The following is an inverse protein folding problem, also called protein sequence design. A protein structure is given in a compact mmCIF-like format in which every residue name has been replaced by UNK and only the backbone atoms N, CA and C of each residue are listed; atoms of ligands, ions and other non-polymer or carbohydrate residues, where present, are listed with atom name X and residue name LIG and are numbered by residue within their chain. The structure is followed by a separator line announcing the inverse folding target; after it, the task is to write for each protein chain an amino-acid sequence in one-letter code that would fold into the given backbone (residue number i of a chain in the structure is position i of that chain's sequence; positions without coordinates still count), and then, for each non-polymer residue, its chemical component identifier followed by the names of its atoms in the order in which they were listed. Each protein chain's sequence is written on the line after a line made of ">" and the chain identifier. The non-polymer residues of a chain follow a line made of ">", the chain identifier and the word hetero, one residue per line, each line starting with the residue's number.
data_IF_903939301455
#
_entry.id   IF_903939301455
#
_cell.length_a   1.000
_cell.length_b   1.000
_cell.length_c   1.000
_cell.angle_alpha   90.00
_cell.angle_beta   90.00
_cell.angle_gamma   90.00
#
_symmetry.space_group_name_H-M   'P 1'
#
loop_
_entity.id
_entity.type
_entity.pdbx_description
1 polymer ?
#
# COMPACT_ATOMS: atom_id res chain seq x y z
N UNK A 1 -21.53 4.16 -1.93
CA UNK A 1 -20.80 4.67 -0.73
C UNK A 1 -20.07 5.80 -1.55
N UNK A 2 -20.05 7.30 -0.80
CA UNK A 2 -18.97 7.95 -1.45
C UNK A 2 -17.17 7.79 -0.85
N UNK A 3 -16.44 7.35 -1.67
CA UNK A 3 -15.15 7.03 -0.56
C UNK A 3 -14.68 8.80 -0.15
N UNK A 4 -14.69 8.82 0.90
CA UNK A 4 -13.72 9.83 1.43
C UNK A 4 -12.46 10.21 0.20
N UNK A 5 -12.64 11.29 -0.09
CA UNK A 5 -11.26 12.01 -0.72
C UNK A 5 -10.17 12.04 0.33
N UNK A 6 -8.66 11.27 0.45
CA UNK A 6 -8.05 12.04 1.43
C UNK A 6 -7.56 13.31 1.01
N UNK A 7 -7.84 14.40 1.41
CA UNK A 7 -7.03 15.45 1.37
C UNK A 7 -5.75 16.58 2.30
N UNK A 8 -4.52 15.92 1.74
CA UNK A 8 -3.76 16.13 2.21
C UNK A 8 -2.44 17.65 1.43
N UNK A 9 -2.24 18.08 2.22
CA UNK A 9 -0.59 18.91 1.88
C UNK A 9 0.01 17.94 1.17
N UNK A 10 0.23 18.72 -0.07
CA UNK A 10 1.28 18.38 -1.32
C UNK A 10 2.40 18.29 -1.06
N UNK A 11 3.20 18.70 0.15
CA UNK A 11 4.49 18.61 0.69
C UNK A 11 4.27 17.09 1.40
N UNK A 12 3.12 16.97 2.40
CA UNK A 12 3.29 15.62 2.53
C UNK A 12 2.87 14.28 2.20
N UNK A 13 2.67 14.44 0.91
CA UNK A 13 2.15 12.82 -0.11
C UNK A 13 3.20 12.23 0.09
N UNK A 14 4.26 12.82 0.06
CA UNK A 14 5.82 11.73 0.01
C UNK A 14 5.84 10.48 1.19
N UNK A 15 5.94 11.49 2.12
CA UNK A 15 5.66 11.08 4.01
C UNK A 15 5.04 10.06 4.16
N UNK A 16 3.44 10.11 3.34
CA UNK A 16 2.67 8.97 3.72
C UNK A 16 2.56 8.30 3.11
N UNK A 17 2.68 8.29 1.74
CA UNK A 17 3.38 7.48 1.01
C UNK A 17 4.82 6.23 1.11
N UNK A 18 5.40 6.74 1.95
CA UNK A 18 6.50 6.33 2.79
C UNK A 18 6.50 5.10 3.97
N UNK A 19 5.48 6.01 4.50
CA UNK A 19 4.22 5.70 6.07
C UNK A 19 3.63 4.08 4.94
N UNK A 20 3.28 4.26 4.33
CA UNK A 20 2.02 2.85 3.61
C UNK A 20 3.59 2.29 2.96
N UNK A 21 4.63 2.30 2.08
CA UNK A 21 5.55 1.63 2.19
C UNK A 21 6.04 0.55 2.91
N UNK A 22 6.74 1.40 4.15
CA UNK A 22 6.86 0.68 5.08
C UNK A 22 6.15 -0.16 5.74
N UNK A 23 4.97 -0.01 5.87
CA UNK A 23 3.61 -0.94 6.37
C UNK A 23 3.52 -1.97 6.08
N UNK A 24 3.15 -2.08 4.68
CA UNK A 24 3.21 -3.07 3.50
C UNK A 24 4.56 -3.94 4.05
N UNK A 25 5.62 -3.36 3.68
CA UNK A 25 7.13 -4.15 3.92
C UNK A 25 7.03 -5.07 5.33
N UNK A 26 6.26 -4.32 6.34
CA UNK A 26 6.23 -5.05 7.84
C UNK A 26 6.04 -5.91 7.67
N UNK A 27 4.56 -5.58 7.11
CA UNK A 27 3.25 -7.14 6.90
C UNK A 27 4.42 -8.19 6.21
N UNK A 28 4.60 -8.20 5.39
CA UNK A 28 5.68 -8.60 4.33
C UNK A 28 6.69 -9.70 5.04
N UNK A 29 7.49 -9.29 6.26
CA UNK A 29 8.48 -10.09 7.22
C UNK A 29 7.49 -11.52 8.18
N UNK A 30 6.17 -11.15 7.75
CA UNK A 30 5.34 -12.29 8.99
C UNK A 30 4.47 -12.81 7.95
N UNK A 31 4.15 -12.15 6.94
CA UNK A 31 3.00 -12.76 5.68
C UNK A 31 3.30 -14.56 5.70
N UNK A 32 3.99 -15.04 6.00
CA UNK A 32 4.22 -16.48 5.22
C UNK A 32 4.25 -17.30 6.32
N UNK A 33 4.79 -16.84 7.46
CA UNK A 33 5.05 -17.38 9.43
C UNK A 33 3.17 -17.48 9.81
N UNK A 34 2.33 -16.19 9.25
CA UNK A 34 0.74 -16.20 9.89
C UNK A 34 0.19 -16.55 8.69
N UNK A 35 0.56 -17.68 7.75
CA UNK A 35 0.21 -18.32 6.96
C UNK A 35 -0.86 -18.08 5.72
N UNK A 36 0.05 -16.50 5.73
CA UNK A 36 -0.93 -16.07 4.58
C UNK A 36 -2.06 -15.12 4.93
N UNK A 37 -2.01 -14.51 6.17
CA UNK A 37 -3.36 -14.41 6.63
C UNK A 37 -4.52 -13.34 5.64
N UNK A 38 -5.38 -13.62 5.83
CA UNK A 38 -6.48 -12.36 4.96
C UNK A 38 -6.83 -11.08 5.40
N UNK A 39 -6.42 -11.18 6.85
CA UNK A 39 -6.06 -9.51 7.16
C UNK A 39 -5.34 -8.79 6.76
N UNK A 40 -3.68 -9.87 6.42
CA UNK A 40 -2.89 -8.68 6.31
C UNK A 40 -2.95 -8.73 4.43
N UNK A 41 -4.19 -9.42 3.86
CA UNK A 41 -4.45 -8.85 2.33
C UNK A 41 -5.47 -7.95 2.08
N UNK A 42 -6.31 -7.93 3.21
CA UNK A 42 -6.91 -6.77 3.74
C UNK A 42 -6.39 -5.15 3.94
N UNK A 43 -5.65 -5.26 4.96
CA UNK A 43 -4.87 -4.34 4.84
C UNK A 43 -4.15 -3.77 3.96
N UNK A 44 -3.22 -4.36 3.47
CA UNK A 44 -2.71 -4.33 1.74
C UNK A 44 -3.55 -3.53 1.00
N UNK A 45 -4.48 -4.00 0.83
CA UNK A 45 -5.67 -3.78 -0.10
C UNK A 45 -6.20 -2.09 -0.06
N UNK A 46 -6.59 -2.12 1.45
CA UNK A 46 -6.86 -0.84 2.29
C UNK A 46 -5.89 0.12 2.13
N UNK A 47 -4.28 -0.09 2.44
CA UNK A 47 -3.02 0.64 1.99
C UNK A 47 -2.86 1.24 0.56
N UNK A 48 -3.34 0.14 -0.23
CA UNK A 48 -3.20 0.66 -2.02
C UNK A 48 -4.12 1.83 -2.31
N UNK A 49 -5.58 1.42 -1.37
CA UNK A 49 -6.50 1.94 -1.72
C UNK A 49 -6.19 3.46 -1.71
N UNK A 50 -5.78 3.71 -0.29
CA UNK A 50 -5.04 5.03 0.13
C UNK A 50 -4.07 5.35 -0.62
N UNK A 51 -3.23 4.77 -0.98
CA UNK A 51 -1.81 5.28 -2.32
C UNK A 51 -2.88 6.21 -3.16
N UNK A 52 -4.01 4.84 -3.77
CA UNK A 52 -4.39 5.44 -5.31
C UNK A 52 -5.01 6.73 -5.27
N UNK A 53 -6.07 7.40 -4.06
CA UNK A 53 -6.18 8.44 -3.64
C UNK A 53 -5.67 9.73 -3.70
N UNK A 54 -3.68 9.28 -3.48
CA UNK A 54 -3.05 10.30 -3.51
C UNK A 54 -2.30 10.18 -4.97
N UNK A 55 -2.71 9.25 -5.98
CA UNK A 55 -2.59 9.29 -7.42
C UNK A 55 -1.13 8.61 -7.36
N UNK A 56 -1.23 7.62 -6.67
CA UNK A 56 -0.02 6.41 -6.58
C UNK A 56 -0.45 5.25 -6.36
N UNK A 57 0.22 4.15 -6.74
CA UNK A 57 -0.52 2.61 -6.35
C UNK A 57 0.96 1.91 -6.10
N UNK A 58 0.95 0.88 -5.05
CA UNK A 58 2.01 -0.28 -4.88
C UNK A 58 1.40 -1.54 -5.20
N UNK A 59 2.49 -1.84 -5.93
CA UNK A 59 2.91 -3.27 -6.26
C UNK A 59 3.62 -3.96 -5.31
N UNK A 60 2.66 -5.44 -5.46
CA UNK A 60 3.74 -5.71 -4.03
C UNK A 60 3.56 -7.75 -4.26
N UNK A 61 5.23 -8.21 -4.25
CA UNK A 61 5.45 -9.19 -4.81
C UNK A 61 6.01 -10.28 -3.51
N UNK A 62 5.75 -11.70 -3.61
CA UNK A 62 6.28 -12.48 -2.29
C UNK A 62 8.03 -12.78 -2.48
N UNK A 63 8.41 -12.69 -1.78
CA UNK A 63 9.58 -12.79 -1.93
C UNK A 63 10.40 -13.60 -0.58
N UNK A 64 11.84 -14.09 -0.54
CA UNK A 64 11.72 -15.23 0.23
C UNK A 64 12.45 -14.23 1.79
N UNK A 65 12.59 -13.07 1.61
CA UNK A 65 12.63 -12.15 2.70
C UNK A 65 11.41 -11.46 3.11
N UNK A 66 10.14 -11.45 2.77
CA UNK A 66 8.90 -11.20 2.80
C UNK A 66 8.43 -10.71 1.20
N UNK A 67 8.31 -8.95 1.32
CA UNK A 67 7.74 -8.48 0.07
C UNK A 67 8.91 -7.50 -0.37
N UNK A 68 9.05 -7.70 -1.56
CA UNK A 68 9.48 -6.63 -2.76
C UNK A 68 7.87 -5.75 -3.12
N UNK A 69 8.61 -4.10 -3.08
CA UNK A 69 7.46 -3.32 -3.17
C UNK A 69 7.61 -2.85 -3.75
N UNK A 70 7.25 -2.10 -4.69
CA UNK A 70 7.29 -0.70 -6.00
C UNK A 70 5.98 0.46 -5.99
N UNK A 71 7.01 0.88 -5.39
CA UNK A 71 5.93 2.38 -6.00
C UNK A 71 5.74 2.80 -7.47
N UNK A 72 4.85 3.46 -8.11
CA UNK A 72 4.47 3.83 -9.51
C UNK A 72 3.06 4.88 -9.54
N UNK A 73 3.25 5.84 -10.48
CA UNK A 73 2.13 6.92 -10.55
C UNK A 73 0.99 5.74 -10.76
N UNK A 74 -0.67 6.35 -10.69
CA UNK A 74 -1.82 5.59 -10.59
C UNK A 74 -2.04 6.86 -11.34
N UNK A 75 -3.27 6.72 -12.81
CA UNK A 75 -3.45 6.82 -13.08
C UNK A 75 -4.98 6.03 -13.46
N UNK A 76 -6.17 6.58 -12.95
CA UNK A 76 -7.31 5.59 -13.01
C UNK A 76 -7.49 5.47 -14.74
N UNK A 77 -7.80 4.12 -15.28
CA UNK A 77 -7.69 4.43 -16.41
C UNK A 77 -8.95 4.39 -16.67
N UNK A 78 -9.80 5.54 -17.50
CA UNK A 78 -11.21 6.61 -17.96
C UNK A 78 -11.94 5.55 -18.83
#
# INVERSE_FOLDING_TARGET
>A
MTDKQINVPTESIGSLLNMIEKRIREIGKTYQENGRSYQDDLEITALRAMARQLGFDFEVSSISSGFAVTRHAYTEAV
#
